data_IF_836974045055
#
_entry.id   IF_836974045055
#
_cell.length_a   1.000
_cell.length_b   1.000
_cell.length_c   1.000
_cell.angle_alpha   90.00
_cell.angle_beta   90.00
_cell.angle_gamma   90.00
#
_symmetry.space_group_name_H-M   'P 1'
#
loop_
_entity.id
_entity.type
_entity.pdbx_description
1 polymer ?
#
# COMPACT_ATOMS: atom_id res chain seq x y z
N UNK A 1 -20.17 10.61 16.72
CA UNK A 1 -19.07 11.09 16.40
C UNK A 1 -18.94 10.87 15.06
N UNK A 2 -18.49 12.19 14.59
CA UNK A 2 -18.37 12.02 13.16
C UNK A 2 -16.69 11.70 12.75
N UNK A 3 -16.55 10.49 11.77
CA UNK A 3 -14.91 10.19 11.71
C UNK A 3 -14.65 11.50 10.53
N UNK A 4 -13.64 12.18 10.53
CA UNK A 4 -13.30 13.01 9.94
C UNK A 4 -12.63 12.39 8.83
N UNK A 5 -12.52 12.96 7.66
CA UNK A 5 -12.04 12.60 6.30
C UNK A 5 -10.44 11.53 6.10
N UNK A 6 -10.04 11.87 7.08
CA UNK A 6 -8.69 11.79 7.41
C UNK A 6 -8.74 10.09 8.04
N UNK A 7 -9.34 10.04 8.87
CA UNK A 7 -9.78 8.80 9.51
C UNK A 7 -10.44 7.74 8.84
N UNK A 8 -11.37 7.70 7.63
CA UNK A 8 -11.53 7.08 6.60
C UNK A 8 -10.77 6.65 5.88
N UNK A 9 -9.78 7.55 5.34
CA UNK A 9 -8.99 7.26 3.99
C UNK A 9 -7.84 6.46 5.04
N UNK A 10 -7.31 6.69 6.24
CA UNK A 10 -6.48 5.88 7.31
C UNK A 10 -6.87 4.60 7.43
N UNK A 11 -8.32 4.30 7.28
CA UNK A 11 -8.79 2.77 7.21
C UNK A 11 -8.71 2.47 6.35
N UNK A 12 -9.30 2.95 5.05
CA UNK A 12 -9.11 2.11 3.52
C UNK A 12 -7.65 2.06 3.58
N UNK A 13 -6.68 2.97 3.60
CA UNK A 13 -5.34 2.76 3.78
C UNK A 13 -4.45 1.66 4.44
N UNK A 14 -4.62 1.65 5.18
CA UNK A 14 -4.74 0.34 6.29
C UNK A 14 -5.14 -0.95 5.70
N UNK A 15 -6.44 -0.86 5.32
CA UNK A 15 -6.75 -2.00 4.94
C UNK A 15 -6.27 -2.74 3.57
N UNK A 16 -5.86 -1.19 2.43
CA UNK A 16 -4.96 -2.11 1.28
C UNK A 16 -3.81 -2.35 1.91
N UNK A 17 -2.73 -1.91 2.76
CA UNK A 17 -1.94 -2.13 3.34
C UNK A 17 -1.45 -3.85 3.81
N UNK A 18 -2.54 -4.23 4.96
CA UNK A 18 -2.86 -5.52 5.25
C UNK A 18 -2.71 -6.62 3.88
N UNK A 19 -3.63 -6.03 3.02
CA UNK A 19 -3.70 -7.05 2.02
C UNK A 19 -2.27 -6.90 1.25
N UNK A 20 -1.73 -5.86 0.91
CA UNK A 20 -0.07 -6.27 0.39
C UNK A 20 0.52 -6.61 1.38
N UNK A 21 0.44 -6.17 2.63
CA UNK A 21 2.08 -7.15 3.55
C UNK A 21 1.40 -8.77 3.87
N UNK A 22 0.01 -9.32 3.29
CA UNK A 22 -0.34 -10.35 3.67
C UNK A 22 0.11 -11.44 1.78
N UNK A 23 -0.20 -10.35 0.72
CA UNK A 23 0.51 -11.01 -0.51
C UNK A 23 2.15 -10.78 -0.62
N UNK A 24 2.82 -9.93 0.46
CA UNK A 24 4.22 -10.12 0.07
C UNK A 24 4.77 -11.36 0.76
N UNK A 25 3.76 -12.13 2.25
CA UNK A 25 4.10 -12.76 2.93
C UNK A 25 4.06 -14.02 1.50
N UNK A 26 2.70 -14.42 1.19
CA UNK A 26 2.77 -15.35 -0.16
C UNK A 26 3.87 -15.22 -1.18
N UNK A 27 4.16 -13.71 -1.73
CA UNK A 27 5.33 -13.97 -2.63
C UNK A 27 6.38 -14.09 -2.47
N UNK A 28 6.97 -13.95 -0.78
CA UNK A 28 8.12 -14.53 -0.56
C UNK A 28 8.22 -15.69 -0.16
N UNK A 29 7.28 -16.16 -0.22
CA UNK A 29 7.41 -18.14 0.24
C UNK A 29 7.02 -18.78 -1.32
N UNK A 30 6.83 -17.97 -2.85
CA UNK A 30 7.06 -18.31 -3.72
C UNK A 30 8.55 -18.22 -4.05
N UNK A 31 9.43 -19.41 -4.22
CA UNK A 31 10.86 -19.40 -4.14
C UNK A 31 11.29 -19.11 -5.47
N UNK A 32 10.26 -18.93 -6.85
CA UNK A 32 10.30 -18.75 -8.14
C UNK A 32 10.83 -16.91 -8.60
N UNK A 33 11.14 -16.97 -10.00
CA UNK A 33 11.62 -16.00 -9.66
C UNK A 33 10.54 -14.67 -9.91
N UNK A 34 9.25 -15.35 -10.46
CA UNK A 34 8.14 -14.39 -10.35
C UNK A 34 7.80 -13.99 -8.87
N UNK A 35 7.93 -14.89 -8.11
CA UNK A 35 7.29 -14.36 -6.41
C UNK A 35 8.58 -13.64 -5.77
N UNK A 36 9.43 -13.52 -6.73
CA UNK A 36 10.52 -12.36 -5.65
C UNK A 36 10.14 -10.95 -6.74
N UNK A 37 10.13 -11.32 -8.09
CA UNK A 37 9.69 -9.86 -8.83
C UNK A 37 8.58 -9.50 -8.19
N UNK A 38 7.50 -10.31 -7.99
CA UNK A 38 6.49 -9.27 -7.07
C UNK A 38 6.81 -9.35 -5.47
N UNK A 39 7.36 -9.40 -4.87
CA UNK A 39 7.99 -9.58 -3.53
C UNK A 39 8.49 -7.93 -3.56
N UNK A 40 9.31 -7.88 -4.47
CA UNK A 40 10.13 -6.93 -4.45
C UNK A 40 9.45 -5.43 -4.85
N UNK A 41 8.19 -5.65 -6.08
CA UNK A 41 7.13 -4.71 -6.20
C UNK A 41 6.18 -4.29 -5.21
N UNK A 42 6.15 -5.26 -4.41
CA UNK A 42 5.07 -5.09 -2.96
C UNK A 42 5.69 -4.34 -2.11
N UNK A 43 6.97 -4.68 -1.85
CA UNK A 43 7.98 -4.08 -0.79
C UNK A 43 8.02 -2.99 -1.22
N UNK A 44 8.16 -2.42 -2.49
CA UNK A 44 8.20 -1.01 -3.25
C UNK A 44 6.89 -0.56 -2.86
N UNK A 45 5.81 -0.55 -3.48
CA UNK A 45 4.59 0.04 -2.83
C UNK A 45 4.42 0.12 -1.42
N UNK A 46 4.89 -0.88 -0.07
CA UNK A 46 4.92 -0.25 1.09
C UNK A 46 5.40 0.57 1.51
N UNK A 47 6.97 0.38 1.13
CA UNK A 47 7.66 1.50 1.36
C UNK A 47 7.34 3.00 0.93
N UNK A 48 7.17 3.07 0.03
CA UNK A 48 6.22 4.52 -0.43
C UNK A 48 4.98 5.05 0.40
N UNK A 49 4.62 4.05 0.77
CA UNK A 49 3.09 4.10 1.60
C UNK A 49 3.75 4.29 2.82
N UNK A 50 4.78 4.05 3.27
CA UNK A 50 5.65 4.56 4.35
C UNK A 50 6.26 5.69 4.48
N UNK A 51 6.35 5.93 3.39
CA UNK A 51 7.40 7.45 3.26
C UNK A 51 5.93 8.27 3.05
N UNK A 52 5.17 8.31 2.44
CA UNK A 52 3.53 9.02 2.32
C UNK A 52 3.13 9.54 4.10
N UNK A 53 3.42 7.91 4.85
CA UNK A 53 3.02 8.36 6.12
C UNK A 53 3.98 8.57 7.44
N UNK A 54 4.94 8.98 6.86
CA UNK A 54 6.54 9.38 7.61
C UNK A 54 6.05 10.72 8.87
N UNK A 55 5.03 11.78 8.13
CA UNK A 55 5.09 12.46 9.13
C UNK A 55 3.74 11.73 9.90
N UNK A 56 2.85 10.97 9.85
CA UNK A 56 2.05 10.52 10.77
C UNK A 56 0.47 11.33 10.40
N UNK A 57 -0.54 10.40 10.40
CA UNK A 57 -2.04 11.34 10.02
C UNK A 57 -2.60 12.68 10.38
N UNK A 58 -1.59 12.86 11.95
CA UNK A 58 -2.08 14.38 12.32
C UNK A 58 -1.09 15.48 11.06
N UNK A 59 -0.14 15.20 10.00
CA UNK A 59 0.19 16.10 8.78
C UNK A 59 -0.05 15.79 7.93
N UNK A 60 -1.41 14.86 7.60
CA UNK A 60 -1.60 14.60 5.96
C UNK A 60 -2.40 16.08 5.87
N UNK A 61 -1.46 16.60 4.66
CA UNK A 61 -1.79 17.58 4.14
C UNK A 61 -2.55 17.38 2.68
N UNK A 62 -3.40 17.81 2.01
CA UNK A 62 -4.55 17.66 1.01
C UNK A 62 -3.68 16.75 0.03
N UNK A 63 -2.84 17.36 0.07
CA UNK A 63 -1.11 16.81 -1.52
C UNK A 63 -0.71 15.04 -0.65
N UNK A 64 -0.81 14.83 0.32
CA UNK A 64 -0.32 13.63 1.05
C UNK A 64 -1.73 13.10 0.90
N UNK A 65 -3.09 13.38 1.07
CA UNK A 65 -4.23 12.91 0.84
C UNK A 65 -4.55 12.87 -1.09
N UNK A 66 -4.05 13.31 -1.62
CA UNK A 66 -3.99 13.17 -3.24
C UNK A 66 -3.48 11.91 -3.08
N UNK A 67 -2.25 11.92 -2.90
CA UNK A 67 -1.49 10.61 -3.21
C UNK A 67 -1.63 9.53 -2.61
N UNK A 68 -2.50 9.44 -1.41
CA UNK A 68 -2.69 8.68 -0.93
C UNK A 68 -4.24 7.65 -1.57
N UNK A 69 -4.74 8.99 -1.97
CA UNK A 69 -5.79 8.10 -2.92
C UNK A 69 -5.44 7.58 -4.31
N UNK A 70 -4.85 8.15 -4.77
CA UNK A 70 -3.85 7.87 -5.80
C UNK A 70 -3.28 6.44 -5.66
N UNK A 71 -2.55 6.51 -4.55
CA UNK A 71 -1.61 4.67 -4.40
C UNK A 71 -3.34 3.96 -4.18
N UNK A 72 -3.91 4.22 -3.16
CA UNK A 72 -5.45 3.49 -3.22
C UNK A 72 -6.20 2.97 -4.33
N UNK A 73 -5.69 3.64 -5.36
CA UNK A 73 -6.13 3.77 -6.76
C UNK A 73 -5.25 2.33 -7.68
N UNK A 74 -4.00 2.85 -7.32
CA UNK A 74 -2.81 2.19 -7.72
C UNK A 74 -2.71 0.44 -7.94
N UNK A 75 -3.34 -0.11 -8.82
CA UNK A 75 -2.95 -1.18 -8.28
C UNK A 75 -1.61 -2.02 -8.07
N UNK A 76 -0.54 -2.54 -7.22
CA UNK A 76 0.35 -3.43 -7.64
C UNK A 76 0.29 -4.25 -8.09
N UNK A 77 0.93 -4.03 -9.89
CA UNK A 77 0.29 -5.14 -10.93
C UNK A 77 1.10 -6.18 -10.24
N UNK A 78 0.00 -7.26 -10.26
CA UNK A 78 0.26 -8.86 -9.73
C UNK A 78 1.03 -8.65 -11.75
N UNK A 79 2.07 -9.42 -12.07
CA UNK A 79 2.72 -10.03 -13.09
C UNK A 79 1.72 -11.13 -13.46
N UNK A 80 1.04 -10.87 -14.34
CA UNK A 80 -0.16 -11.85 -15.09
C UNK A 80 0.62 -13.01 -15.21
N UNK A 81 0.35 -14.10 -14.79
CA UNK A 81 0.70 -15.60 -14.96
C UNK A 81 0.16 -16.01 -15.95
N UNK A 82 1.28 -15.91 -17.11
CA UNK A 82 1.01 -16.88 -18.53
C UNK A 82 -0.43 -16.22 -19.08
#
# INVERSE_FOLDING_TARGET
MAFTQTEELADRVQAKRKRLEARLQEARADTRKQGREAAEALQTHLDDLSELLSKGWNQVSEDVADKLNHWLSSEPSTPKAG
#
